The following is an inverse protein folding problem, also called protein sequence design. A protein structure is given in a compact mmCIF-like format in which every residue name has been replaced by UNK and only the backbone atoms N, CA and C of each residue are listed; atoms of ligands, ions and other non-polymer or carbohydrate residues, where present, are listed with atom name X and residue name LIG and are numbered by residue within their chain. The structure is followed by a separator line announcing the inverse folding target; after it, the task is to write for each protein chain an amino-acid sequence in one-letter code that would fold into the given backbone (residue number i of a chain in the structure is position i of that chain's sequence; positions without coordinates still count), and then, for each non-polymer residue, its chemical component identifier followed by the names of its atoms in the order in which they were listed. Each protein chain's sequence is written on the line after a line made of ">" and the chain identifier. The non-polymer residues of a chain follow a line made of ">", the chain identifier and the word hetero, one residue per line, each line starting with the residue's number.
data_IF_100874347321
#
_entry.id   IF_100874347321
#
_cell.length_a   1.000
_cell.length_b   1.000
_cell.length_c   1.000
_cell.angle_alpha   90.00
_cell.angle_beta   90.00
_cell.angle_gamma   90.00
#
_symmetry.space_group_name_H-M   'P 1'
#
loop_
_entity.id
_entity.type
_entity.pdbx_description
1 polymer ?
#
# COMPACT_ATOMS: atom_id res chain seq x y z
N UNK A 1 42.17 -3.41 -17.48
CA UNK A 1 41.71 -2.30 -16.89
C UNK A 1 41.88 -0.99 -17.76
N UNK A 2 42.74 -0.78 -18.87
CA UNK A 2 42.93 0.43 -19.57
C UNK A 2 41.93 0.69 -20.85
N UNK A 3 41.97 -1.30 -21.04
CA UNK A 3 40.29 -1.59 -22.57
C UNK A 3 39.03 -1.16 -22.00
N UNK A 4 38.86 -1.04 -20.51
CA UNK A 4 37.06 -0.79 -20.29
C UNK A 4 37.30 0.67 -20.26
N UNK A 5 38.32 1.39 -19.52
CA UNK A 5 38.26 2.71 -19.37
C UNK A 5 38.37 3.22 -20.98
N UNK A 6 38.95 3.10 -22.02
CA UNK A 6 38.96 3.33 -23.25
C UNK A 6 37.54 3.21 -24.02
N UNK A 7 36.60 1.96 -23.59
CA UNK A 7 35.56 1.68 -23.78
C UNK A 7 34.66 2.65 -23.20
N UNK A 8 34.41 2.93 -22.21
CA UNK A 8 33.88 4.12 -21.51
C UNK A 8 33.98 5.47 -22.27
N UNK A 9 34.97 5.89 -22.35
CA UNK A 9 35.33 7.10 -23.27
C UNK A 9 34.87 7.17 -24.74
N UNK A 10 35.07 5.93 -25.17
CA UNK A 10 34.31 6.17 -26.83
C UNK A 10 32.90 6.11 -26.82
N UNK A 11 32.37 5.58 -25.94
CA UNK A 11 30.60 5.36 -25.96
C UNK A 11 30.14 6.29 -24.61
N UNK A 12 30.54 7.21 -23.88
CA UNK A 12 30.30 8.18 -22.90
C UNK A 12 28.39 8.14 -23.09
N UNK A 13 28.03 8.47 -23.97
CA UNK A 13 26.27 8.44 -24.58
C UNK A 13 26.04 7.56 -23.89
N UNK A 14 26.38 6.07 -24.49
CA UNK A 14 25.64 4.84 -23.86
C UNK A 14 25.96 4.21 -22.81
N UNK A 15 27.73 4.42 -22.44
CA UNK A 15 27.67 4.32 -21.09
C UNK A 15 27.35 5.39 -20.00
N UNK A 16 26.72 6.45 -19.92
CA UNK A 16 25.36 7.80 -19.01
C UNK A 16 24.29 6.82 -19.31
N UNK A 17 24.11 6.06 -20.47
CA UNK A 17 22.57 5.77 -20.24
C UNK A 17 22.02 4.69 -19.52
N UNK A 18 23.67 3.51 -19.60
CA UNK A 18 23.35 2.44 -18.74
C UNK A 18 23.72 2.71 -17.28
N UNK A 19 24.23 3.50 -16.74
CA UNK A 19 24.95 4.12 -15.43
C UNK A 19 23.25 4.61 -14.81
N UNK A 20 22.62 5.94 -16.02
CA UNK A 20 21.05 5.72 -15.52
C UNK A 20 20.14 4.78 -15.31
N UNK A 21 20.16 4.16 -16.31
CA UNK A 21 18.99 2.49 -15.99
C UNK A 21 19.63 1.38 -14.66
N UNK A 22 21.34 1.57 -14.58
CA UNK A 22 21.40 0.81 -13.08
C UNK A 22 20.82 1.64 -11.76
N UNK A 23 21.38 2.65 -12.00
CA UNK A 23 20.76 3.71 -10.78
C UNK A 23 19.13 3.35 -10.79
N UNK A 24 18.67 3.69 -12.02
CA UNK A 24 17.23 3.57 -11.62
C UNK A 24 16.48 2.35 -11.06
N UNK A 25 16.98 1.32 -11.67
CA UNK A 25 16.80 0.18 -11.05
C UNK A 25 17.33 -0.19 -9.99
N UNK A 26 18.31 -0.04 -9.19
CA UNK A 26 18.99 -0.03 -8.12
C UNK A 26 17.93 0.72 -6.84
N UNK A 27 17.30 2.13 -7.20
CA UNK A 27 16.40 2.88 -6.54
C UNK A 27 15.14 2.33 -6.70
N UNK A 28 14.56 1.26 -7.28
CA UNK A 28 13.28 0.85 -7.54
C UNK A 28 13.30 -0.61 -6.33
N UNK A 29 14.57 -1.11 -6.70
CA UNK A 29 14.60 -2.11 -6.02
C UNK A 29 14.76 -2.19 -4.03
N UNK A 30 15.04 -1.16 -4.15
CA UNK A 30 15.64 -0.36 -2.66
C UNK A 30 14.47 0.20 -2.24
N UNK A 31 13.51 0.94 -2.92
CA UNK A 31 12.30 1.43 -2.82
C UNK A 31 11.19 0.23 -2.48
N UNK A 32 11.61 -0.64 -3.00
CA UNK A 32 10.53 -2.02 -2.92
C UNK A 32 10.85 -2.54 -1.47
N UNK A 33 11.99 -3.12 -1.62
CA UNK A 33 12.56 -3.21 -0.50
C UNK A 33 12.31 -2.38 1.05
N UNK A 34 12.13 -1.22 1.02
CA UNK A 34 11.59 -0.90 1.96
C UNK A 34 10.45 -0.38 2.20
N UNK A 35 9.33 -0.89 1.55
CA UNK A 35 7.94 -0.67 1.74
C UNK A 35 7.72 -1.32 3.19
N UNK A 36 6.98 -0.62 3.88
CA UNK A 36 6.56 -0.63 5.13
C UNK A 36 5.61 -1.56 5.41
N UNK A 37 5.06 -2.03 4.10
CA UNK A 37 3.86 -2.53 4.38
C UNK A 37 3.61 -3.88 3.40
N UNK A 38 3.23 -4.81 3.18
CA UNK A 38 3.02 -5.87 2.45
C UNK A 38 1.80 -6.10 1.70
N UNK A 39 1.80 -6.86 0.47
CA UNK A 39 0.30 -6.80 -0.54
C UNK A 39 0.15 -7.60 0.00
N UNK A 40 -1.44 -8.03 0.32
CA UNK A 40 -1.76 -9.43 0.50
C UNK A 40 -2.72 -9.27 -0.22
N UNK A 41 -3.61 -10.67 -0.77
CA UNK A 41 -4.79 -10.98 -1.34
C UNK A 41 -6.20 -10.44 -0.19
N UNK A 42 -7.45 -10.89 -1.52
CA UNK A 42 -8.58 -10.82 -0.19
C UNK A 42 -9.06 -12.06 0.60
N UNK A 43 -8.14 -12.92 0.34
CA UNK A 43 -8.42 -14.41 0.84
C UNK A 43 -7.68 -14.01 2.17
N UNK A 44 -6.07 -13.50 1.75
CA UNK A 44 -5.45 -13.21 3.03
C UNK A 44 -5.88 -12.17 4.25
N UNK A 45 -6.53 -10.96 3.64
CA UNK A 45 -7.11 -10.02 4.51
C UNK A 45 -8.61 -10.43 5.36
N UNK A 46 -8.98 -11.86 4.63
CA UNK A 46 -10.27 -12.48 5.23
C UNK A 46 -9.63 -13.09 6.44
N UNK A 47 -8.52 -13.70 6.33
CA UNK A 47 -7.97 -14.50 6.97
C UNK A 47 -7.31 -13.74 8.25
N UNK A 48 -6.65 -12.90 7.89
CA UNK A 48 -6.76 -11.69 8.88
C UNK A 48 -7.59 -11.10 10.10
N UNK A 49 -8.77 -10.58 9.69
CA UNK A 49 -9.94 -10.28 10.05
C UNK A 49 -10.36 -11.00 10.61
N UNK A 50 -10.41 -12.31 10.70
CA UNK A 50 -10.90 -13.52 11.40
C UNK A 50 -10.52 -14.41 12.15
N UNK A 51 -9.04 -14.24 12.37
CA UNK A 51 -7.73 -14.35 13.24
C UNK A 51 -7.15 -13.66 14.09
N UNK A 52 -6.88 -12.80 13.19
CA UNK A 52 -5.67 -11.68 14.01
C UNK A 52 -6.14 -10.19 14.02
N UNK A 53 -7.83 -10.32 14.64
CA UNK A 53 -8.25 -9.35 14.89
C UNK A 53 -8.01 -8.03 13.84
N UNK A 54 -7.92 -8.10 12.65
CA UNK A 54 -7.39 -7.24 11.53
C UNK A 54 -8.31 -6.56 11.42
N UNK A 55 -8.16 -5.20 10.80
CA UNK A 55 -8.67 -3.75 10.71
C UNK A 55 -8.78 -3.52 9.36
N UNK A 56 -9.69 -3.36 8.45
CA UNK A 56 -9.74 -2.95 7.06
C UNK A 56 -10.04 -1.33 7.38
N UNK A 57 -8.79 -0.77 6.51
CA UNK A 57 -9.37 0.61 6.58
C UNK A 57 -9.56 1.31 5.21
N UNK A 58 -10.91 1.61 4.84
CA UNK A 58 -11.00 2.29 3.68
C UNK A 58 -10.73 4.11 3.24
N UNK A 59 -10.08 3.99 2.36
CA UNK A 59 -9.74 5.50 2.63
C UNK A 59 -10.59 6.37 0.93
N UNK A 60 -11.28 5.45 1.14
CA UNK A 60 -11.97 5.56 -0.74
C UNK A 60 -12.99 7.17 -0.15
N UNK A 61 -13.74 7.72 -0.68
CA UNK A 61 -14.49 8.80 -0.26
C UNK A 61 -16.19 8.34 0.45
N UNK A 62 -16.21 9.31 1.03
CA UNK A 62 -17.33 9.11 1.99
C UNK A 62 -18.76 8.04 0.95
N UNK A 63 -18.91 8.63 0.16
CA UNK A 63 -19.88 8.73 -0.91
C UNK A 63 -19.46 6.78 -1.46
N UNK A 64 -18.69 6.33 -1.97
CA UNK A 64 -17.60 4.99 -2.61
C UNK A 64 -18.20 4.40 -1.17
N UNK A 65 -17.81 4.60 0.00
CA UNK A 65 -17.71 3.59 1.28
C UNK A 65 -19.53 3.54 1.53
N UNK A 66 -19.91 4.14 1.45
CA UNK A 66 -21.25 3.85 1.61
C UNK A 66 -22.33 3.47 0.80
N UNK A 67 -21.49 2.97 -0.49
CA UNK A 67 -22.40 2.87 -1.73
C UNK A 67 -22.01 0.65 -1.80
N UNK A 68 -20.77 1.05 -0.66
CA UNK A 68 -20.50 -0.42 -0.90
C UNK A 68 -19.20 -1.02 0.16
N UNK A 69 -18.68 -1.38 1.20
CA UNK A 69 -17.70 -1.38 1.42
C UNK A 69 -17.43 -3.01 2.24
N UNK A 70 -16.45 -3.54 3.02
CA UNK A 70 -15.69 -4.58 3.25
C UNK A 70 -16.51 -4.57 4.80
N UNK A 71 -16.87 -5.25 5.44
CA UNK A 71 -17.48 -5.63 6.56
C UNK A 71 -16.79 -5.18 7.67
N UNK A 72 -17.37 -4.44 8.65
CA UNK A 72 -16.12 -4.22 10.08
C UNK A 72 -15.47 -2.71 9.30
N UNK A 73 -15.40 -2.52 7.86
CA UNK A 73 -14.11 -1.76 7.63
C UNK A 73 -14.28 -0.37 8.15
N UNK A 74 -13.34 0.26 8.61
CA UNK A 74 -13.05 1.84 9.47
C UNK A 74 -12.82 3.09 7.88
N UNK A 75 -13.54 3.85 7.94
CA UNK A 75 -13.26 4.71 6.99
C UNK A 75 -12.76 5.96 7.73
N UNK A 76 -11.37 6.13 6.90
CA UNK A 76 -10.80 7.16 6.86
C UNK A 76 -10.08 7.81 5.54
N UNK A 77 -10.10 9.48 5.83
CA UNK A 77 -9.37 9.98 4.11
C UNK A 77 -8.21 10.18 4.69
N UNK A 78 -8.00 9.84 3.23
CA UNK A 78 -6.05 9.98 3.10
C UNK A 78 -5.67 11.37 3.86
N UNK A 79 -6.08 12.45 3.75
CA UNK A 79 -6.19 13.74 4.08
C UNK A 79 -6.14 13.28 5.97
N UNK A 80 -6.64 12.93 6.62
CA UNK A 80 -6.55 12.86 8.30
C UNK A 80 -5.19 11.77 8.69
N UNK A 81 -5.13 10.76 7.64
CA UNK A 81 -3.96 9.91 7.52
C UNK A 81 -2.66 10.85 7.52
N UNK A 82 -2.47 11.79 6.50
CA UNK A 82 -1.83 12.54 6.25
C UNK A 82 -1.44 13.66 7.27
N UNK A 83 -2.98 13.93 8.28
CA UNK A 83 -2.74 15.08 9.09
C UNK A 83 -2.60 14.21 10.55
N UNK A 84 -2.30 13.06 10.68
CA UNK A 84 -1.90 12.25 11.95
C UNK A 84 -3.23 12.16 12.54
N UNK A 85 -4.48 12.33 11.92
CA UNK A 85 -5.54 12.20 12.94
C UNK A 85 -6.57 10.31 12.38
N UNK A 86 -5.90 9.60 13.15
CA UNK A 86 -6.44 8.20 13.26
C UNK A 86 -7.61 7.81 13.50
N UNK A 87 -8.47 8.61 14.55
CA UNK A 87 -9.48 8.07 15.11
C UNK A 87 -9.64 7.30 16.05
N UNK A 88 -10.58 6.18 15.85
CA UNK A 88 -10.76 4.66 16.42
C UNK A 88 -8.78 4.20 16.47
N UNK A 89 -8.37 4.41 15.37
CA UNK A 89 -7.24 3.07 15.36
C UNK A 89 -6.23 3.72 16.43
N UNK A 90 -5.78 4.73 16.86
CA UNK A 90 -5.14 4.79 17.90
C UNK A 90 -4.61 4.29 18.95
N UNK A 91 -5.53 3.20 18.64
CA UNK A 91 -5.30 2.20 19.98
C UNK A 91 -5.61 0.70 20.09
N UNK A 92 -5.30 0.60 17.94
CA UNK A 92 -4.89 -0.59 17.55
C UNK A 92 -3.75 -0.72 16.35
N UNK A 93 -2.78 0.24 17.04
CA UNK A 93 -1.08 0.19 16.53
C UNK A 93 -0.75 -1.43 16.44
N UNK A 94 -1.25 -2.12 17.36
CA UNK A 94 -0.57 -3.52 17.42
C UNK A 94 -1.24 -4.87 16.17
N UNK A 95 -2.41 -4.03 15.95
CA UNK A 95 -3.47 -4.85 15.56
C UNK A 95 -2.88 -5.32 14.28
N UNK A 96 -2.97 -6.07 12.89
CA UNK A 96 -3.26 -6.06 11.59
C UNK A 96 -3.70 -5.09 11.05
N UNK A 97 -3.39 -4.10 10.59
CA UNK A 97 -4.38 -2.98 9.43
C UNK A 97 -4.07 -3.01 7.50
N UNK A 98 -5.28 -3.57 7.33
CA UNK A 98 -5.35 -3.36 5.94
C UNK A 98 -6.10 -2.03 5.09
N UNK A 99 -5.12 -1.52 4.70
CA UNK A 99 -5.50 -0.26 3.80
C UNK A 99 -6.14 -0.93 2.54
N UNK A 100 -7.52 -0.14 2.35
CA UNK A 100 -8.16 -0.58 0.90
C UNK A 100 -8.81 0.51 0.41
N UNK A 101 -8.00 0.67 -1.16
CA UNK A 101 -8.91 2.16 -1.72
C UNK A 101 -9.13 1.31 -3.03
N UNK A 102 -9.91 2.06 -4.28
CA UNK A 102 -10.14 1.68 -5.25
C UNK A 102 -9.55 0.45 -6.05
N UNK A 103 -8.43 0.80 -6.15
CA UNK A 103 -7.52 -0.14 -6.95
C UNK A 103 -5.89 -0.51 -6.39
N UNK A 104 -6.11 0.36 -5.28
CA UNK A 104 -4.39 -0.17 -4.66
C UNK A 104 -3.45 0.68 -4.75
N UNK A 105 -3.55 2.01 -5.63
CA UNK A 105 -2.55 2.99 -6.14
C UNK A 105 -2.81 3.77 -4.54
N UNK A 106 -3.53 4.83 -4.82
CA UNK A 106 -3.55 5.53 -3.50
C UNK A 106 -3.40 5.14 -2.34
N UNK A 107 -3.45 3.90 -2.20
CA UNK A 107 -3.63 3.02 -0.89
C UNK A 107 -2.03 3.06 -0.12
N UNK A 108 -1.33 2.99 -1.41
CA UNK A 108 0.43 3.25 -0.84
C UNK A 108 0.93 3.39 -0.11
N UNK A 109 0.45 5.09 -0.52
CA UNK A 109 0.98 6.50 0.43
C UNK A 109 0.53 6.01 1.75
N UNK A 110 -0.99 6.33 1.92
CA UNK A 110 -1.28 5.83 2.91
C UNK A 110 -0.79 4.53 4.42
N UNK A 111 -0.73 3.74 3.40
CA UNK A 111 -0.47 2.72 3.96
C UNK A 111 1.41 2.57 4.70
N UNK A 112 2.08 3.99 3.51
CA UNK A 112 3.36 4.23 4.12
C UNK A 112 3.34 5.12 5.54
N UNK A 113 2.14 5.79 5.54
CA UNK A 113 2.32 6.92 6.67
C UNK A 113 1.89 6.17 7.98
N UNK A 114 0.70 5.15 7.92
CA UNK A 114 0.45 4.70 8.89
C UNK A 114 1.61 3.48 9.47
N UNK A 115 2.06 3.21 8.44
CA UNK A 115 3.52 2.50 9.03
C UNK A 115 4.61 3.55 9.76
N UNK A 116 4.88 4.34 9.57
CA UNK A 116 5.81 5.72 10.06
C UNK A 116 4.82 6.41 11.26
N UNK A 117 3.73 6.15 11.15
CA UNK A 117 2.78 6.53 12.45
C UNK A 117 2.88 5.61 13.34
N UNK A 118 3.61 4.58 13.36
CA UNK A 118 3.84 3.84 14.87
C UNK A 118 2.81 1.94 14.45
N UNK A 119 1.99 2.20 13.35
CA UNK A 119 1.74 0.90 12.98
C UNK A 119 2.05 -0.20 12.92
N UNK A 120 2.48 -1.49 13.52
CA UNK A 120 3.58 -2.44 13.45
C UNK A 120 3.41 -3.50 12.55
N UNK A 121 1.81 -3.52 11.62
CA UNK A 121 1.44 -4.76 10.89
C UNK A 121 0.74 -4.00 9.79
N UNK A 122 1.27 -3.23 9.01
CA UNK A 122 0.31 -2.62 7.76
C UNK A 122 0.22 -3.18 6.48
N UNK A 123 -0.84 -3.63 5.68
CA UNK A 123 -0.76 -4.19 4.86
C UNK A 123 -2.11 -3.54 3.92
N UNK A 124 -1.59 -3.87 2.57
CA UNK A 124 -2.21 -3.27 1.56
C UNK A 124 -3.30 -3.85 0.62
N UNK A 125 -4.27 -4.21 0.38
CA UNK A 125 -5.27 -4.92 -0.50
C UNK A 125 -4.67 -4.53 -1.93
N UNK A 126 -4.03 -5.75 -2.52
CA UNK A 126 -3.67 -5.85 -3.88
C UNK A 126 -4.58 -5.63 -4.83
N UNK A 127 -4.82 -4.74 -5.33
CA UNK A 127 -5.99 -4.27 -6.74
C UNK A 127 -7.02 -3.96 -6.29
N UNK A 128 -7.31 -3.48 -4.63
CA UNK A 128 -7.96 -2.78 -3.88
C UNK A 128 -9.18 -3.74 -4.17
N UNK A 129 -10.65 -2.84 -3.96
CA UNK A 129 -11.91 -3.15 -3.56
C UNK A 129 -12.45 -3.97 -4.95
N UNK A 130 -11.39 -3.92 -5.98
CA UNK A 130 -11.28 -4.64 -7.11
C UNK A 130 -11.40 -5.94 -7.24
N UNK A 131 -10.22 -5.92 -6.69
CA UNK A 131 -10.11 -7.47 -6.36
C UNK A 131 -10.95 -8.38 -5.53
N UNK A 132 -11.16 -7.46 -3.91
CA UNK A 132 -12.59 -8.37 -3.08
C UNK A 132 -13.89 -8.60 -4.35
N UNK A 133 -14.14 -7.40 -5.00
CA UNK A 133 -15.37 -7.88 -5.78
C UNK A 133 -15.01 -9.46 -6.56
N UNK A 134 -14.13 -9.29 -7.64
CA UNK A 134 -13.43 -10.26 -8.22
C UNK A 134 -12.87 -11.79 -7.27
N UNK A 135 -13.50 -11.75 -6.37
CA UNK A 135 -13.07 -12.74 -5.85
C UNK A 135 -14.23 -13.18 -5.33
N UNK A 136 -15.41 -12.34 -5.69
CA UNK A 136 -16.93 -12.81 -5.06
C UNK A 136 -17.38 -12.72 -3.28
N UNK A 137 -16.02 -11.64 -2.71
CA UNK A 137 -16.77 -11.58 -1.38
C UNK A 137 -17.69 -10.31 -0.97
N UNK A 138 -18.56 -10.70 -0.13
CA UNK A 138 -19.53 -9.69 0.29
C UNK A 138 -19.22 -7.99 0.51
N UNK A 139 -19.76 -7.22 0.06
CA UNK A 139 -19.76 -5.58 0.25
C UNK A 139 -20.98 -5.38 1.75
N UNK A 140 -21.04 -4.69 2.32
CA UNK A 140 -22.08 -3.96 2.77
C UNK A 140 -22.24 -2.37 3.00
N UNK A 141 -23.44 -1.98 2.83
CA UNK A 141 -24.07 -0.44 2.91
C UNK A 141 -24.33 0.53 3.61
N UNK A 142 -24.05 1.50 4.00
CA UNK A 142 -24.66 2.38 5.13
C UNK A 142 -23.17 3.40 5.31
N UNK A 143 -23.17 4.10 6.54
CA UNK A 143 -22.27 4.28 7.30
C UNK A 143 -21.59 3.56 7.77
N UNK A 144 -21.59 2.94 8.57
CA UNK A 144 -20.56 1.61 9.21
C UNK A 144 -20.37 0.47 8.32
#
# INVERSE_FOLDING_TARGET
>A
MQEYIAFFQENMILSLVWVGLLVALIMNIVKSSTAAYKEITAAQTTQLMNRENGVVVDIRSKDEFRKGHITDAVHILPSDIKAGNFGSLENRKSDPIIVVCKTGQTAQESANLLAKAGFENVSLLKNGLIAWSEANMPLVKGKK
#
